data_IF_869985812519
#
_entry.id   IF_869985812519
#
_cell.length_a   1.000
_cell.length_b   1.000
_cell.length_c   1.000
_cell.angle_alpha   90.00
_cell.angle_beta   90.00
_cell.angle_gamma   90.00
#
_symmetry.space_group_name_H-M   'P 1'
#
loop_
_entity.id
_entity.type
_entity.pdbx_description
1 polymer ?
#
# COMPACT_ATOMS: atom_id res chain seq x y z
N UNK A 1 -23.42 2.82 11.35
CA UNK A 1 -22.09 2.95 10.52
C UNK A 1 -21.97 4.74 10.54
N UNK A 2 -20.97 5.08 10.56
CA UNK A 2 -20.60 6.69 10.33
C UNK A 2 -20.29 6.99 8.79
N UNK A 3 -20.92 7.84 8.24
CA UNK A 3 -21.03 8.47 6.79
C UNK A 3 -20.31 9.66 6.86
N UNK A 4 -19.78 9.85 5.89
CA UNK A 4 -19.37 11.63 5.47
C UNK A 4 -19.76 11.67 4.44
N UNK A 5 -20.82 12.51 3.85
CA UNK A 5 -21.39 12.41 2.50
C UNK A 5 -20.21 13.96 1.88
N UNK A 6 -20.07 13.88 0.92
CA UNK A 6 -19.25 14.75 -0.09
C UNK A 6 -19.80 15.51 -0.65
N UNK A 7 -19.49 16.97 -0.90
CA UNK A 7 -19.71 18.09 -1.93
C UNK A 7 -21.03 17.62 -2.86
N UNK A 8 -20.66 17.13 -3.79
CA UNK A 8 -21.39 16.26 -4.83
C UNK A 8 -22.63 15.96 -4.74
N UNK A 9 -22.37 14.69 -3.81
CA UNK A 9 -23.57 13.81 -3.54
C UNK A 9 -24.85 14.37 -2.38
N UNK A 10 -24.40 15.78 -1.49
CA UNK A 10 -24.98 16.07 -0.70
C UNK A 10 -25.49 17.15 -1.68
N UNK A 11 -25.18 17.75 -2.72
CA UNK A 11 -26.28 18.51 -3.74
C UNK A 11 -26.94 17.37 -4.38
N UNK A 12 -26.56 16.36 -4.71
CA UNK A 12 -27.90 15.30 -5.61
C UNK A 12 -28.76 15.02 -4.54
N UNK A 13 -28.34 14.89 -3.42
CA UNK A 13 -29.69 14.41 -2.35
C UNK A 13 -30.31 15.50 -2.18
N UNK A 14 -29.97 17.35 -1.99
CA UNK A 14 -30.88 18.73 -2.25
C UNK A 14 -31.54 18.37 -3.61
N UNK A 15 -31.04 18.27 -4.69
CA UNK A 15 -31.48 17.79 -5.85
C UNK A 15 -32.86 16.60 -5.93
N UNK A 16 -33.12 16.11 -5.42
CA UNK A 16 -34.28 15.36 -5.14
C UNK A 16 -33.20 13.53 -5.25
N UNK A 17 -32.14 13.48 -5.14
CA UNK A 17 -31.64 12.28 -5.23
C UNK A 17 -31.72 11.27 -6.37
N UNK A 18 -32.21 12.11 -7.79
CA UNK A 18 -32.18 11.23 -8.87
C UNK A 18 -30.79 10.58 -9.43
N UNK A 19 -29.47 11.65 -9.23
CA UNK A 19 -28.39 11.13 -9.76
C UNK A 19 -28.17 9.97 -8.88
N UNK A 20 -28.47 9.80 -7.75
CA UNK A 20 -27.75 9.01 -6.65
C UNK A 20 -27.90 7.09 -7.15
N UNK A 21 -26.83 6.52 -7.34
CA UNK A 21 -26.64 5.40 -7.51
C UNK A 21 -27.23 4.73 -6.18
N UNK A 22 -28.00 3.67 -6.47
CA UNK A 22 -28.84 2.58 -5.64
C UNK A 22 -28.31 2.14 -4.33
N UNK A 23 -26.95 2.15 -4.28
CA UNK A 23 -26.39 1.38 -2.74
C UNK A 23 -25.86 3.17 -2.28
N UNK A 24 -25.82 3.67 -2.74
CA UNK A 24 -25.37 5.14 -2.18
C UNK A 24 -26.51 5.71 -1.43
N UNK A 25 -27.98 5.69 -1.98
CA UNK A 25 -29.43 6.22 -1.77
C UNK A 25 -29.47 5.31 -0.34
N UNK A 26 -29.27 3.88 -0.32
CA UNK A 26 -29.54 2.88 0.81
C UNK A 26 -29.11 3.35 1.62
N UNK A 27 -27.64 3.05 1.61
CA UNK A 27 -26.87 3.65 2.69
C UNK A 27 -27.27 4.77 3.31
N UNK A 28 -27.22 5.72 2.65
CA UNK A 28 -28.20 7.11 3.30
C UNK A 28 -29.19 7.04 4.55
N UNK A 29 -30.37 6.44 3.46
CA UNK A 29 -31.46 6.02 4.15
C UNK A 29 -31.30 5.55 5.10
N UNK A 30 -30.63 4.57 5.68
CA UNK A 30 -30.43 3.86 6.75
C UNK A 30 -30.84 4.23 7.79
N UNK A 31 -31.46 4.23 9.02
CA UNK A 31 -31.05 4.73 10.39
C UNK A 31 -30.20 4.21 10.99
N UNK A 32 -29.59 3.67 11.05
CA UNK A 32 -28.66 2.55 11.65
C UNK A 32 -27.53 3.90 11.10
N UNK A 33 -27.41 4.72 10.18
CA UNK A 33 -26.08 5.14 9.93
C UNK A 33 -26.02 6.75 10.35
N UNK A 34 -25.16 6.88 10.99
CA UNK A 34 -24.76 8.66 11.34
C UNK A 34 -24.26 9.18 10.21
N UNK A 35 -25.16 10.30 9.69
CA UNK A 35 -24.72 10.68 8.41
C UNK A 35 -23.91 12.33 8.66
N UNK A 36 -22.56 12.45 8.29
CA UNK A 36 -22.26 13.85 8.70
C UNK A 36 -22.10 14.56 7.27
N UNK A 37 -22.37 16.00 7.18
CA UNK A 37 -21.32 16.76 6.71
C UNK A 37 -20.50 17.76 6.90
N UNK A 38 -19.35 17.52 6.10
CA UNK A 38 -18.39 18.25 6.38
C UNK A 38 -18.50 19.97 6.46
N UNK A 39 -17.65 20.83 7.40
CA UNK A 39 -17.42 22.44 7.27
C UNK A 39 -16.58 22.23 6.05
N UNK A 40 -15.91 21.56 5.28
CA UNK A 40 -15.15 21.42 4.29
C UNK A 40 -16.15 21.56 2.99
N UNK A 41 -17.32 20.84 2.90
CA UNK A 41 -18.39 20.70 1.85
C UNK A 41 -19.01 22.26 1.79
N UNK A 42 -19.29 23.00 3.06
CA UNK A 42 -19.92 24.22 2.95
C UNK A 42 -19.35 25.40 2.56
N UNK A 43 -17.62 25.09 2.95
CA UNK A 43 -16.87 25.95 2.28
C UNK A 43 -16.19 26.00 0.97
N UNK A 44 -16.49 25.02 0.16
CA UNK A 44 -16.35 24.64 -1.51
C UNK A 44 -18.02 24.97 -2.03
N UNK A 45 -18.76 24.95 -1.54
CA UNK A 45 -20.37 25.26 -2.01
C UNK A 45 -19.91 26.95 -2.09
N UNK A 46 -19.92 27.13 -0.67
CA UNK A 46 -19.59 29.03 -0.75
C UNK A 46 -18.71 29.64 -1.84
N UNK A 47 -17.74 29.03 -1.84
CA UNK A 47 -16.16 29.35 -2.92
C UNK A 47 -17.13 28.94 -4.38
N UNK A 48 -17.73 28.05 -4.80
CA UNK A 48 -18.12 28.07 -5.59
C UNK A 48 -19.12 28.88 -6.41
N UNK A 49 -19.94 28.84 -5.42
CA UNK A 49 -21.24 29.69 -5.50
C UNK A 49 -20.68 31.49 -5.76
N UNK A 50 -19.99 31.95 -4.83
CA UNK A 50 -19.57 33.34 -5.31
C UNK A 50 -18.45 33.44 -5.95
N UNK A 51 -17.69 32.55 -6.80
CA UNK A 51 -17.04 32.51 -7.95
C UNK A 51 -17.81 32.23 -9.71
N UNK A 52 -19.12 31.74 -9.58
CA UNK A 52 -20.11 31.93 -9.89
C UNK A 52 -20.06 30.33 -11.00
N UNK A 53 -19.69 29.63 -10.21
CA UNK A 53 -19.46 28.11 -10.56
C UNK A 53 -20.11 27.17 -10.76
N UNK A 54 -21.01 27.64 -9.38
CA UNK A 54 -22.26 26.89 -8.93
C UNK A 54 -23.34 27.72 -9.02
N UNK A 55 -24.72 28.02 -9.80
CA UNK A 55 -26.04 28.76 -9.40
C UNK A 55 -26.33 27.64 -8.41
N UNK A 56 -27.11 28.46 -7.64
CA UNK A 56 -27.49 28.01 -6.21
C UNK A 56 -29.52 28.37 -6.62
N UNK A 57 -30.18 28.24 -5.77
CA UNK A 57 -31.61 28.62 -5.74
C UNK A 57 -32.01 29.87 -4.59
N UNK A 58 -31.03 29.30 -3.90
CA UNK A 58 -30.60 30.52 -2.41
C UNK A 58 -29.45 30.29 -1.76
N UNK A 59 -28.42 31.57 -1.23
CA UNK A 59 -27.68 31.70 -0.85
C UNK A 59 -27.35 30.31 0.01
N UNK A 60 -25.90 30.16 -0.18
CA UNK A 60 -25.29 28.71 0.71
C UNK A 60 -25.07 28.95 2.56
N UNK A 61 -25.16 29.65 2.44
CA UNK A 61 -25.45 30.06 4.16
C UNK A 61 -26.82 29.57 4.59
N UNK A 62 -27.71 29.89 4.01
CA UNK A 62 -29.17 29.48 4.21
C UNK A 62 -29.24 27.96 3.87
N UNK A 63 -29.30 27.92 2.53
CA UNK A 63 -29.41 26.35 2.11
C UNK A 63 -28.44 25.41 2.43
N UNK A 64 -27.19 25.45 3.09
CA UNK A 64 -26.44 24.23 3.61
C UNK A 64 -26.66 24.20 5.13
N UNK A 65 -26.55 24.65 6.10
CA UNK A 65 -28.13 24.50 7.02
C UNK A 65 -29.15 23.45 7.29
N UNK A 66 -29.98 24.40 6.25
CA UNK A 66 -31.38 24.10 6.14
C UNK A 66 -31.15 22.66 5.93
N UNK A 67 -30.62 22.55 4.57
CA UNK A 67 -30.64 21.27 4.05
C UNK A 67 -30.15 20.18 4.43
N UNK A 68 -28.78 20.53 5.08
CA UNK A 68 -28.85 19.58 6.02
C UNK A 68 -29.26 18.99 7.32
N UNK A 69 -29.90 20.11 8.09
CA UNK A 69 -30.53 20.18 8.84
C UNK A 69 -32.07 18.97 8.94
N UNK A 70 -32.40 19.31 7.71
CA UNK A 70 -33.60 18.82 6.98
C UNK A 70 -33.43 17.07 6.87
N UNK A 71 -32.31 16.45 6.21
CA UNK A 71 -31.53 14.99 5.79
C UNK A 71 -31.16 15.09 6.75
N UNK A 72 -31.07 15.00 8.24
CA UNK A 72 -30.70 14.36 9.31
C UNK A 72 -29.17 14.13 9.27
N UNK A 73 -28.70 15.41 8.84
CA UNK A 73 -27.28 15.37 8.82
C UNK A 73 -26.35 16.16 9.95
N UNK A 74 -25.75 15.84 10.35
CA UNK A 74 -24.77 16.29 11.47
C UNK A 74 -23.64 17.03 10.69
N UNK A 75 -23.24 18.02 11.39
CA UNK A 75 -22.39 19.20 10.91
C UNK A 75 -21.01 18.31 11.49
N UNK A 76 -19.96 18.04 11.12
CA UNK A 76 -18.83 18.44 10.96
C UNK A 76 -17.80 19.13 10.96
N UNK A 77 -17.21 19.63 12.13
CA UNK A 77 -16.22 20.71 12.15
C UNK A 77 -14.73 20.21 11.91
N UNK A 78 -13.78 21.13 10.73
CA UNK A 78 -12.39 20.53 10.42
C UNK A 78 -11.73 21.23 11.24
N UNK A 79 -10.60 20.01 11.74
CA UNK A 79 -10.30 20.21 12.66
C UNK A 79 -8.60 19.84 11.69
N UNK A 80 -7.29 20.36 13.36
CA UNK A 80 -5.99 20.56 12.31
C UNK A 80 -5.51 18.89 12.37
N UNK A 81 -5.97 17.79 12.67
CA UNK A 81 -4.91 16.70 12.74
C UNK A 81 -5.71 16.54 11.25
N UNK A 82 -6.75 16.62 10.97
CA UNK A 82 -7.37 16.39 9.47
C UNK A 82 -6.74 17.26 8.38
N UNK A 83 -6.20 18.50 8.48
CA UNK A 83 -5.76 19.57 7.54
C UNK A 83 -4.23 19.10 7.27
N UNK A 84 -3.51 18.37 8.99
CA UNK A 84 -2.27 17.80 8.39
C UNK A 84 -2.14 16.55 8.11
N UNK A 85 -2.84 15.85 7.71
CA UNK A 85 -3.15 14.40 6.92
C UNK A 85 -2.99 14.85 5.50
N UNK A 86 -3.18 15.51 5.26
CA UNK A 86 -3.42 16.19 3.72
C UNK A 86 -1.93 15.66 3.29
N UNK A 87 -0.74 15.80 4.13
CA UNK A 87 0.65 15.85 3.46
C UNK A 87 0.68 14.15 2.80
N UNK A 88 0.12 13.41 3.98
CA UNK A 88 0.55 11.72 3.47
C UNK A 88 -0.65 11.25 2.93
N UNK A 89 -1.31 12.13 2.14
CA UNK A 89 -2.44 11.30 1.10
C UNK A 89 -1.87 11.23 -0.50
N UNK A 90 -2.06 10.13 -1.07
CA UNK A 90 -1.28 9.78 -2.20
C UNK A 90 -1.96 11.62 -3.52
N UNK A 91 -1.13 11.46 -4.54
CA UNK A 91 -1.41 12.28 -5.48
C UNK A 91 -1.91 11.86 -6.11
N UNK A 92 -3.49 11.68 -6.09
CA UNK A 92 -4.26 10.97 -7.16
C UNK A 92 -4.89 12.47 -7.81
N UNK A 93 -5.29 13.35 -7.18
CA UNK A 93 -6.09 14.40 -8.04
C UNK A 93 -5.57 15.49 -6.78
N UNK A 94 -5.68 16.79 -7.91
CA UNK A 94 -5.67 18.15 -7.37
C UNK A 94 -6.63 18.92 -6.65
N UNK A 95 -8.02 18.36 -6.73
CA UNK A 95 -8.94 19.40 -5.86
C UNK A 95 -8.36 19.14 -4.46
N UNK A 96 -8.36 20.40 -3.89
CA UNK A 96 -7.79 20.33 -2.16
C UNK A 96 -9.21 20.28 -1.45
N UNK A 97 -10.39 20.55 -1.59
CA UNK A 97 -11.48 20.02 -0.94
C UNK A 97 -11.82 18.79 -0.94
N UNK A 98 -11.60 17.88 -1.98
CA UNK A 98 -12.15 16.23 -2.07
C UNK A 98 -10.84 15.90 -1.26
N UNK A 99 -9.64 16.30 -1.40
CA UNK A 99 -8.61 15.96 -0.25
C UNK A 99 -8.95 16.08 0.78
N UNK A 100 -9.10 17.19 1.16
CA UNK A 100 -9.30 17.64 2.67
C UNK A 100 -10.59 16.46 3.28
N UNK A 101 -11.53 16.38 2.20
CA UNK A 101 -12.86 15.45 2.65
C UNK A 101 -12.11 13.75 3.03
N UNK A 102 -11.05 13.24 2.08
CA UNK A 102 -10.65 12.24 2.00
C UNK A 102 -9.82 12.14 2.94
N UNK A 103 -9.11 13.12 3.52
CA UNK A 103 -8.16 13.16 4.82
C UNK A 103 -9.43 13.04 6.22
N UNK A 104 -10.09 13.87 6.47
CA UNK A 104 -10.92 14.17 7.15
C UNK A 104 -11.90 12.76 7.62
N UNK A 105 -11.95 12.03 6.53
CA UNK A 105 -13.10 10.77 6.64
C UNK A 105 -11.88 9.87 7.06
N UNK A 106 -10.24 9.74 6.94
CA UNK A 106 -9.63 8.79 7.19
C UNK A 106 -9.53 8.98 9.20
N UNK A 107 -9.00 10.51 8.89
CA UNK A 107 -8.80 10.73 10.68
C UNK A 107 -9.83 10.59 11.46
N UNK A 108 -10.98 10.70 11.04
CA UNK A 108 -12.44 10.29 11.54
C UNK A 108 -12.92 8.84 11.82
N UNK A 109 -11.97 8.26 10.76
CA UNK A 109 -12.94 6.64 10.56
C UNK A 109 -14.51 6.92 10.13
N UNK A 110 -14.46 7.52 9.11
CA UNK A 110 -15.77 6.91 8.57
C UNK A 110 -15.81 7.30 6.85
N UNK A 111 -16.77 6.46 6.40
CA UNK A 111 -16.87 6.22 4.76
C UNK A 111 -17.48 7.60 4.60
N UNK A 112 -16.22 7.55 3.31
CA UNK A 112 -17.45 8.36 2.27
C UNK A 112 -18.52 8.14 1.49
N UNK A 113 -19.17 8.80 0.90
CA UNK A 113 -20.72 8.64 0.41
C UNK A 113 -20.07 9.68 -0.81
N UNK A 114 -19.58 9.04 -1.89
CA UNK A 114 -19.61 9.49 -3.45
C UNK A 114 -19.46 8.60 -4.48
N UNK A 115 -19.67 9.47 -5.14
CA UNK A 115 -19.93 8.71 -6.62
C UNK A 115 -18.87 9.16 -7.31
N UNK A 116 -17.74 9.96 -7.02
CA UNK A 116 -16.72 10.28 -7.91
C UNK A 116 -15.43 9.38 -7.63
N UNK A 117 -15.05 8.50 -8.80
CA UNK A 117 -13.79 7.70 -9.23
C UNK A 117 -12.11 7.96 -8.70
N UNK A 118 -12.01 9.51 -8.16
CA UNK A 118 -11.35 9.93 -8.13
C UNK A 118 -11.04 10.01 -6.14
N UNK A 119 -11.83 9.96 -5.72
CA UNK A 119 -12.16 9.76 -4.20
C UNK A 119 -12.42 8.11 -3.94
N UNK A 120 -13.25 7.74 -4.82
CA UNK A 120 -12.91 5.90 -4.48
C UNK A 120 -11.43 5.48 -4.91
N UNK A 121 -10.67 5.89 -5.24
CA UNK A 121 -9.30 5.24 -5.60
C UNK A 121 -8.34 5.52 -4.38
N UNK A 122 -8.44 6.74 -2.94
CA UNK A 122 -8.10 6.17 -1.77
C UNK A 122 -8.49 5.01 -0.73
N UNK A 123 -8.97 4.01 -1.67
CA UNK A 123 -10.05 2.53 -1.02
C UNK A 123 -8.65 1.54 -1.95
N UNK A 124 -7.56 2.18 -2.71
CA UNK A 124 -6.36 1.07 -3.34
C UNK A 124 -5.56 1.64 -2.90
N UNK A 125 -4.79 1.36 -1.99
CA UNK A 125 -3.36 1.52 -1.76
C UNK A 125 -2.01 0.72 -2.81
N UNK A 126 -1.62 1.88 -3.12
CA UNK A 126 -0.45 1.31 -3.96
C UNK A 126 0.78 1.05 -3.28
N UNK A 127 1.20 -0.14 -2.51
CA UNK A 127 2.24 -0.44 -2.16
C UNK A 127 3.36 -0.57 -2.62
N UNK A 128 3.48 -0.31 -3.82
CA UNK A 128 5.35 -0.35 -4.67
C UNK A 128 5.70 0.76 -4.15
N UNK A 129 7.05 1.02 -3.74
CA UNK A 129 7.94 1.99 -3.76
C UNK A 129 8.30 2.94 -5.40
N UNK A 130 8.12 3.61 -5.40
CA UNK A 130 8.50 4.20 -6.78
C UNK A 130 10.28 4.00 -6.87
N UNK A 131 10.46 3.75 -8.21
CA UNK A 131 11.83 2.92 -9.00
C UNK A 131 12.61 4.12 -9.56
N UNK A 132 13.78 4.45 -9.01
CA UNK A 132 14.69 5.82 -9.74
C UNK A 132 15.97 5.29 -9.47
N UNK A 133 16.81 5.87 -10.23
CA UNK A 133 18.60 5.77 -10.33
C UNK A 133 18.87 6.38 -9.03
N UNK A 134 19.55 5.49 -8.08
CA UNK A 134 19.60 6.18 -6.57
C UNK A 134 19.10 5.53 -5.49
N UNK A 135 17.55 4.90 -5.92
CA UNK A 135 17.12 4.09 -4.90
C UNK A 135 17.60 3.55 -3.74
N UNK A 136 17.35 3.40 -2.74
CA UNK A 136 18.07 1.97 -2.09
C UNK A 136 17.91 1.12 -2.32
N UNK A 137 18.97 -0.03 -2.09
CA UNK A 137 19.57 -1.17 -2.71
C UNK A 137 20.15 -1.69 -1.83
N UNK A 138 20.04 -2.90 -2.35
CA UNK A 138 20.88 -4.13 -0.97
C UNK A 138 22.17 -4.42 -1.90
N UNK A 139 23.54 -3.72 -0.79
CA UNK A 139 24.42 -3.79 -1.49
C UNK A 139 24.71 -5.47 -2.99
N UNK A 140 24.07 -6.31 -2.60
CA UNK A 140 24.03 -7.83 -3.63
C UNK A 140 23.24 -7.63 -4.55
N UNK A 141 22.79 -7.06 -4.66
CA UNK A 141 21.65 -6.68 -5.65
C UNK A 141 22.00 -5.30 -6.82
N UNK A 142 23.25 -4.51 -6.33
CA UNK A 142 23.94 -3.40 -7.85
C UNK A 142 24.37 -4.15 -9.06
N UNK A 143 24.41 -3.76 -9.64
CA UNK A 143 23.99 -2.26 -9.92
C UNK A 143 22.44 -1.62 -9.82
N UNK A 144 21.47 -2.71 -9.88
CA UNK A 144 19.88 -2.46 -9.32
C UNK A 144 19.09 -2.42 -10.27
N UNK A 145 18.91 -0.46 -10.49
CA UNK A 145 18.10 -0.04 -11.94
C UNK A 145 18.84 0.72 -12.66
N UNK A 146 18.62 0.61 -13.73
CA UNK A 146 18.89 1.33 -14.70
C UNK A 146 17.81 1.66 -15.64
N UNK A 147 17.43 3.02 -15.60
CA UNK A 147 16.57 3.33 -16.79
C UNK A 147 17.18 4.61 -17.82
N UNK A 148 16.91 4.23 -18.90
CA UNK A 148 17.08 5.74 -20.11
C UNK A 148 16.03 5.23 -21.57
N UNK A 149 16.17 6.86 -21.62
CA UNK A 149 15.09 6.82 -22.70
C UNK A 149 15.90 6.33 -24.35
N UNK A 150 15.88 5.29 -25.02
CA UNK A 150 15.90 5.02 -26.19
C UNK A 150 15.86 5.59 -27.39
N UNK A 151 14.37 6.37 -26.99
CA UNK A 151 13.91 6.68 -27.80
C UNK A 151 12.97 8.27 -27.34
N UNK A 152 13.23 9.18 -28.09
CA UNK A 152 12.38 10.23 -27.37
C UNK A 152 11.67 10.67 -28.46
N UNK A 153 10.80 11.75 -27.81
CA UNK A 153 9.86 12.66 -28.77
C UNK A 153 10.59 13.43 -29.82
N UNK A 154 11.39 13.92 -29.27
CA UNK A 154 12.29 15.15 -30.48
C UNK A 154 13.23 14.58 -31.25
N UNK A 155 13.40 13.19 -31.10
CA UNK A 155 13.94 12.33 -32.69
C UNK A 155 13.46 12.07 -33.43
N UNK A 156 11.96 11.70 -33.36
CA UNK A 156 10.98 11.34 -34.29
C UNK A 156 10.52 12.55 -34.59
N UNK A 157 9.95 13.31 -34.32
CA UNK A 157 8.73 14.18 -34.48
C UNK A 157 9.29 15.05 -35.97
N UNK A 158 8.56 14.74 -36.54
CA UNK A 158 8.48 15.09 -38.18
C UNK A 158 7.13 15.48 -38.83
N UNK A 159 6.15 16.51 -37.75
CA UNK A 159 4.84 17.05 -38.27
C UNK A 159 4.86 16.96 -39.63
N UNK A 160 4.94 17.16 -40.68
CA UNK A 160 5.10 17.68 -42.19
C UNK A 160 4.73 16.15 -42.61
N UNK A 161 5.68 15.39 -42.05
CA UNK A 161 6.03 13.65 -43.09
C UNK A 161 4.88 12.69 -42.28
N UNK A 162 4.63 12.90 -40.50
CA UNK A 162 3.76 11.78 -39.60
C UNK A 162 3.09 12.56 -38.75
N UNK A 163 2.25 13.64 -38.91
CA UNK A 163 1.92 14.54 -38.50
C UNK A 163 1.77 15.17 -37.12
N UNK A 164 1.24 15.37 -36.07
CA UNK A 164 1.23 16.23 -35.01
C UNK A 164 1.84 14.85 -33.84
N UNK A 165 1.96 13.65 -33.90
CA UNK A 165 2.56 12.82 -33.61
C UNK A 165 3.99 12.48 -33.62
N UNK A 166 4.40 12.30 -32.33
CA UNK A 166 5.36 11.57 -31.72
C UNK A 166 5.48 10.50 -30.45
N UNK A 167 6.78 9.84 -30.60
CA UNK A 167 6.55 8.76 -29.61
C UNK A 167 7.94 8.64 -28.96
N UNK A 168 7.81 8.05 -27.64
CA UNK A 168 9.33 7.84 -26.67
C UNK A 168 9.09 6.66 -26.31
N UNK A 169 10.50 5.36 -25.98
CA UNK A 169 10.04 4.14 -25.33
C UNK A 169 11.86 4.52 -24.56
N UNK A 170 11.68 3.53 -23.57
CA UNK A 170 13.28 3.70 -22.63
C UNK A 170 13.65 1.88 -22.74
N UNK A 171 14.73 1.96 -22.17
CA UNK A 171 15.56 0.69 -22.02
C UNK A 171 15.52 0.41 -20.43
N UNK A 172 15.05 -0.75 -19.91
CA UNK A 172 15.20 -1.28 -18.52
C UNK A 172 16.18 -1.87 -18.08
N UNK A 173 17.10 -1.74 -17.95
CA UNK A 173 18.01 -2.98 -16.74
C UNK A 173 18.01 -2.81 -15.72
N UNK A 174 17.63 -3.81 -14.43
CA UNK A 174 17.56 -4.40 -13.32
C UNK A 174 17.76 -5.62 -12.85
N UNK A 175 17.99 -5.56 -11.82
CA UNK A 175 18.10 -6.83 -10.57
C UNK A 175 16.69 -7.38 -10.42
N UNK A 176 16.13 -8.37 -10.47
CA UNK A 176 14.83 -9.35 -9.94
C UNK A 176 14.68 -8.47 -8.37
N UNK A 177 15.75 -8.47 -7.49
CA UNK A 177 15.67 -8.50 -6.34
C UNK A 177 15.70 -6.55 -6.28
N UNK A 178 15.73 -6.06 -6.75
CA UNK A 178 15.67 -4.47 -6.99
C UNK A 178 14.68 -3.66 -6.62
N UNK A 179 14.02 -3.16 -5.79
CA UNK A 179 12.70 -2.07 -5.40
C UNK A 179 11.63 -3.57 -4.61
N UNK A 180 10.50 -2.75 -4.32
CA UNK A 180 9.49 -3.43 -4.20
C UNK A 180 9.71 -4.91 -5.13
N UNK A 181 9.58 -5.92 -5.09
CA UNK A 181 9.72 -7.22 -5.35
C UNK A 181 9.88 -8.73 -4.56
N UNK A 182 9.12 -9.73 -4.63
CA UNK A 182 9.22 -10.85 -3.79
C UNK A 182 9.93 -11.80 -4.86
N UNK A 183 10.37 -12.37 -3.58
CA UNK A 183 11.75 -13.63 -3.44
C UNK A 183 10.48 -15.26 -4.13
N UNK A 184 11.76 -15.42 -5.04
CA UNK A 184 10.92 -17.10 -5.71
C UNK A 184 11.38 -18.10 -5.07
N UNK A 185 11.05 -19.06 -4.54
CA UNK A 185 11.53 -20.16 -3.59
C UNK A 185 12.73 -20.58 -4.20
N UNK A 186 13.51 -20.81 -5.29
CA UNK A 186 14.87 -20.69 -5.50
C UNK A 186 16.07 -19.77 -5.53
N UNK A 187 15.09 -18.58 -4.29
CA UNK A 187 16.30 -17.27 -3.86
C UNK A 187 16.95 -17.93 -2.94
N UNK A 188 17.17 -18.66 -1.89
CA UNK A 188 17.78 -19.16 -0.99
C UNK A 188 18.08 -20.69 -0.66
N UNK A 189 18.88 -21.29 -0.76
CA UNK A 189 19.00 -22.84 -0.23
C UNK A 189 20.00 -22.61 1.23
N UNK A 190 19.47 -24.20 2.22
CA UNK A 190 20.45 -24.50 3.14
C UNK A 190 20.54 -25.88 2.76
N UNK A 191 21.96 -25.72 3.29
CA UNK A 191 22.80 -26.74 3.09
C UNK A 191 22.84 -27.08 1.16
N UNK A 192 22.49 -26.47 0.60
CA UNK A 192 22.74 -26.61 -1.26
C UNK A 192 20.98 -27.28 -1.53
N UNK A 193 20.30 -26.95 -0.64
CA UNK A 193 18.86 -28.02 -0.70
C UNK A 193 18.15 -26.62 -1.01
N UNK A 194 17.23 -26.54 -1.81
CA UNK A 194 16.03 -25.73 -2.39
C UNK A 194 15.29 -26.04 -1.60
N UNK A 195 13.52 -25.19 -1.13
CA UNK A 195 12.55 -26.16 -0.90
C UNK A 195 11.95 -27.20 -1.70
N UNK A 196 11.55 -28.29 -1.17
CA UNK A 196 11.17 -29.60 -1.36
C UNK A 196 12.28 -30.71 -1.03
N UNK A 197 13.42 -29.98 -0.81
CA UNK A 197 14.97 -30.99 -0.38
C UNK A 197 15.17 -31.33 -2.19
N UNK A 198 15.09 -30.57 -3.03
CA UNK A 198 15.65 -30.34 -4.37
C UNK A 198 17.10 -30.13 -3.28
N UNK A 199 18.04 -30.60 -4.63
CA UNK A 199 19.42 -29.90 -4.73
C UNK A 199 19.81 -29.09 -6.16
N UNK A 200 20.47 -28.16 -5.36
CA UNK A 200 20.91 -26.85 -6.29
C UNK A 200 21.86 -27.35 -7.75
N UNK A 201 22.28 -28.51 -7.42
CA UNK A 201 23.24 -28.89 -8.33
C UNK A 201 22.33 -29.29 -9.77
N UNK A 202 20.89 -30.17 -8.95
CA UNK A 202 19.98 -30.55 -9.94
C UNK A 202 19.57 -29.65 -11.16
N UNK A 203 19.41 -28.49 -10.35
CA UNK A 203 18.07 -27.24 -11.18
C UNK A 203 19.42 -25.92 -11.50
N UNK A 204 19.96 -25.66 -10.58
CA UNK A 204 21.02 -24.84 -11.07
C UNK A 204 21.67 -24.74 -12.35
N UNK A 205 21.38 -23.42 -13.36
CA UNK A 205 21.86 -23.40 -14.54
C UNK A 205 22.74 -21.72 -14.89
N UNK A 206 23.35 -21.80 -15.38
CA UNK A 206 24.10 -20.56 -16.05
C UNK A 206 22.92 -19.02 -16.77
N UNK A 207 21.59 -20.07 -16.86
CA UNK A 207 20.55 -19.04 -17.74
C UNK A 207 19.56 -19.03 -16.73
N UNK A 208 19.83 -19.75 -15.22
CA UNK A 208 18.40 -19.59 -14.10
C UNK A 208 18.22 -21.00 -14.09
N UNK A 209 17.06 -20.83 -12.95
CA UNK A 209 16.58 -22.18 -12.19
C UNK A 209 15.73 -23.06 -12.93
N UNK A 210 15.59 -24.33 -13.17
CA UNK A 210 15.16 -25.37 -13.90
C UNK A 210 13.73 -25.68 -13.21
N UNK A 211 13.84 -24.79 -11.92
CA UNK A 211 12.90 -25.44 -10.71
C UNK A 211 12.58 -24.30 -10.08
N UNK A 212 11.31 -23.74 -9.69
CA UNK A 212 10.98 -22.82 -8.46
C UNK A 212 11.37 -21.31 -8.77
N UNK A 213 11.49 -20.95 -10.10
CA UNK A 213 11.67 -19.93 -10.94
C UNK A 213 10.93 -19.00 -10.88
N UNK A 214 10.53 -17.51 -10.60
CA UNK A 214 9.93 -16.78 -10.65
C UNK A 214 8.34 -17.15 -11.44
N UNK A 215 8.71 -17.60 -12.10
CA UNK A 215 7.61 -18.08 -13.29
C UNK A 215 6.43 -19.15 -12.54
N UNK A 216 6.48 -19.94 -11.64
CA UNK A 216 6.23 -20.56 -10.56
C UNK A 216 5.50 -19.99 -9.66
N UNK A 217 5.84 -19.05 -9.41
CA UNK A 217 4.76 -18.38 -8.44
C UNK A 217 3.78 -17.89 -8.94
N UNK A 218 2.61 -17.92 -8.12
CA UNK A 218 1.50 -17.95 -8.07
C UNK A 218 0.83 -16.22 -7.98
N UNK A 219 -0.24 -15.57 -8.94
CA UNK A 219 -0.38 -14.24 -8.17
C UNK A 219 -1.27 -14.82 -6.85
N UNK A 220 -0.46 -13.73 -6.07
CA UNK A 220 -1.01 -13.84 -4.82
C UNK A 220 -2.42 -12.94 -4.75
N UNK A 221 -4.24 -13.49 -4.53
CA UNK A 221 -5.13 -12.81 -4.25
C UNK A 221 -5.54 -13.33 -3.19
N UNK A 222 -5.62 -12.69 -1.92
CA UNK A 222 -6.03 -13.10 -0.89
C UNK A 222 -6.45 -11.92 0.51
N UNK A 223 -6.74 -12.61 1.89
CA UNK A 223 -6.73 -11.75 2.55
C UNK A 223 -5.12 -11.05 3.17
N UNK A 224 -5.49 -9.72 2.91
CA UNK A 224 -4.05 -9.38 3.32
C UNK A 224 -4.26 -9.25 4.60
N UNK A 225 -3.30 -8.56 6.07
CA UNK A 225 -2.92 -8.66 7.02
C UNK A 225 -1.77 -7.64 7.25
N UNK A 226 -2.03 -6.33 7.97
CA UNK A 226 -1.02 -5.43 7.63
C UNK A 226 -1.12 -5.40 9.54
N UNK A 227 0.17 -5.44 10.62
CA UNK A 227 0.58 -5.46 11.84
C UNK A 227 1.66 -3.94 11.41
N UNK A 228 1.26 -2.82 12.14
CA UNK A 228 1.95 -1.69 12.08
C UNK A 228 2.61 -1.52 13.25
N UNK A 229 3.92 -2.35 13.61
CA UNK A 229 4.08 -2.72 15.19
C UNK A 229 4.96 -1.06 14.96
N UNK A 230 5.19 -0.37 14.32
CA UNK A 230 6.10 1.19 14.70
C UNK A 230 4.89 2.05 14.97
N UNK A 231 3.53 2.04 14.77
CA UNK A 231 2.13 3.05 15.19
C UNK A 231 2.14 2.06 16.58
N UNK A 232 2.10 0.56 16.58
CA UNK A 232 1.77 0.34 18.15
C UNK A 232 2.76 0.64 18.93
N UNK A 233 3.99 0.98 18.85
CA UNK A 233 5.08 1.53 19.94
C UNK A 233 5.11 2.62 20.54
N UNK A 234 4.02 3.51 19.07
CA UNK A 234 4.06 5.09 18.85
C UNK A 234 5.07 5.53 18.32
N UNK A 235 5.83 5.37 17.86
CA UNK A 235 7.14 5.53 16.87
C UNK A 235 6.68 5.60 15.07
N UNK A 236 7.53 6.83 14.88
CA UNK A 236 6.96 7.20 12.98
C UNK A 236 8.04 6.03 12.15
N UNK A 237 8.77 5.41 12.89
CA UNK A 237 9.91 4.27 12.68
C UNK A 237 10.68 3.49 13.98
N UNK A 238 10.60 2.17 13.68
CA UNK A 238 11.36 1.83 15.06
C UNK A 238 12.58 2.00 14.81
N UNK A 239 13.46 2.22 16.03
CA UNK A 239 14.86 1.98 16.13
C UNK A 239 15.76 1.07 15.34
N UNK A 240 16.78 1.96 15.18
CA UNK A 240 17.84 1.45 13.83
C UNK A 240 18.35 -0.17 14.34
N UNK A 241 18.22 -1.04 13.57
CA UNK A 241 18.22 -2.74 13.47
C UNK A 241 17.43 -2.85 15.04
N UNK A 242 16.26 -2.60 14.76
CA UNK A 242 15.12 -3.57 16.09
C UNK A 242 14.79 -4.60 15.54
N UNK A 243 14.82 -5.69 16.31
CA UNK A 243 14.81 -6.96 16.24
C UNK A 243 13.31 -7.54 16.52
N UNK A 244 12.04 -7.30 15.36
CA UNK A 244 10.68 -7.90 15.74
C UNK A 244 10.65 -8.49 16.31
N UNK A 245 9.95 -9.34 17.54
CA UNK A 245 9.79 -10.68 17.90
C UNK A 245 8.49 -11.15 17.78
N UNK A 246 8.46 -12.16 18.39
CA UNK A 246 7.08 -13.09 18.23
C UNK A 246 5.94 -12.26 19.25
N UNK A 247 6.37 -11.59 20.38
CA UNK A 247 5.95 -10.63 21.25
C UNK A 247 5.39 -10.02 20.62
N UNK A 248 6.14 -9.14 20.10
CA UNK A 248 6.17 -7.54 19.14
C UNK A 248 4.96 -8.18 18.32
N UNK A 249 4.75 -8.72 17.02
CA UNK A 249 3.98 -9.45 16.06
C UNK A 249 2.77 -9.81 17.38
N UNK A 250 2.45 -10.21 18.46
CA UNK A 250 0.99 -10.80 19.11
C UNK A 250 0.71 -9.62 19.78
N UNK A 251 1.61 -9.23 20.41
CA UNK A 251 1.41 -7.83 20.85
C UNK A 251 0.48 -6.59 20.22
N UNK A 252 1.35 -6.10 18.65
CA UNK A 252 0.45 -5.67 18.31
C UNK A 252 -0.99 -6.39 17.78
N UNK A 253 -0.78 -7.40 17.11
CA UNK A 253 -2.51 -8.02 16.45
C UNK A 253 -3.53 -7.97 17.66
N UNK A 254 -2.82 -8.46 18.81
CA UNK A 254 -3.59 -8.58 19.81
C UNK A 254 -4.62 -7.26 20.17
N UNK A 255 -3.84 -5.98 20.28
CA UNK A 255 -3.70 -4.38 20.45
C UNK A 255 -4.57 -4.15 19.16
N UNK A 256 -4.74 -4.49 18.37
CA UNK A 256 -5.37 -3.93 17.11
C UNK A 256 -6.37 -4.81 16.85
N UNK A 257 -6.46 -6.19 17.55
CA UNK A 257 -8.00 -6.73 17.42
C UNK A 257 -7.75 -7.54 16.03
N UNK A 258 -6.61 -7.61 15.38
CA UNK A 258 -6.43 -8.69 14.25
C UNK A 258 -5.88 -9.81 14.35
N UNK A 259 -6.34 -10.97 14.09
CA UNK A 259 -6.30 -12.55 14.04
C UNK A 259 -5.38 -13.19 12.76
N UNK A 260 -4.14 -13.26 12.48
CA UNK A 260 -3.67 -13.63 11.21
C UNK A 260 -3.88 -15.17 11.28
N UNK A 261 -4.68 -15.39 10.12
CA UNK A 261 -4.94 -17.16 9.82
C UNK A 261 -4.20 -17.57 8.85
N UNK A 262 -3.83 -19.00 8.87
CA UNK A 262 -3.73 -19.64 7.45
C UNK A 262 -4.19 -18.70 6.14
N UNK A 263 -3.26 -18.81 5.03
CA UNK A 263 -3.07 -18.23 4.02
C UNK A 263 -3.25 -16.80 3.49
N UNK A 264 -3.36 -16.03 4.68
CA UNK A 264 -3.07 -14.85 5.27
C UNK A 264 -1.77 -14.32 4.17
N UNK A 265 -1.51 -12.89 3.66
CA UNK A 265 -0.36 -12.67 3.15
C UNK A 265 -0.18 -10.99 4.69
N UNK A 266 0.78 -11.57 5.12
CA UNK A 266 0.88 -10.78 6.62
C UNK A 266 2.15 -9.84 6.16
N UNK A 267 1.97 -8.43 6.04
CA UNK A 267 2.82 -6.82 6.31
C UNK A 267 3.02 -6.32 7.76
N UNK A 268 4.36 -6.22 7.97
CA UNK A 268 4.57 -5.65 9.08
C UNK A 268 5.33 -4.69 8.27
N UNK A 269 4.72 -3.43 9.25
CA UNK A 269 5.04 -1.96 9.18
C UNK A 269 5.90 -1.77 10.02
N UNK A 270 7.42 -0.92 9.48
CA UNK A 270 8.58 -0.87 10.42
C UNK A 270 8.69 0.70 10.69
N UNK A 271 7.98 1.51 9.53
CA UNK A 271 7.93 2.96 9.54
C UNK A 271 9.29 3.77 8.40
N UNK A 272 9.88 2.13 8.30
CA UNK A 272 11.12 2.86 7.09
C UNK A 272 10.75 2.61 5.76
N UNK A 273 9.28 2.46 5.46
CA UNK A 273 8.90 2.76 3.93
C UNK A 273 9.01 4.44 3.67
N UNK A 274 8.96 5.40 4.23
CA UNK A 274 9.20 6.77 4.69
C UNK A 274 10.41 7.25 4.39
N UNK A 275 11.22 6.50 4.17
CA UNK A 275 13.21 6.93 4.15
C UNK A 275 13.38 6.39 2.33
N UNK A 276 12.49 6.36 1.96
CA UNK A 276 13.24 5.63 0.13
C UNK A 276 13.72 6.51 -0.47
N UNK A 277 13.79 7.62 0.11
CA UNK A 277 14.70 8.61 -0.66
C UNK A 277 16.43 8.67 -0.06
N UNK A 278 16.45 7.91 1.09
CA UNK A 278 17.37 8.55 2.12
C UNK A 278 18.03 6.63 2.19
N UNK A 279 18.97 6.32 1.04
CA UNK A 279 19.40 4.93 1.33
C UNK A 279 20.24 4.46 2.54
N UNK A 280 21.36 5.80 3.29
CA UNK A 280 21.66 5.63 4.17
C UNK A 280 20.75 5.09 5.71
N UNK A 281 19.78 6.05 5.73
CA UNK A 281 18.66 5.41 6.92
C UNK A 281 17.89 4.54 6.78
N UNK A 282 17.80 4.26 5.42
CA UNK A 282 16.75 2.67 4.80
C UNK A 282 17.40 1.66 5.24
N UNK A 283 18.43 1.23 4.91
CA UNK A 283 19.33 0.16 4.91
C UNK A 283 19.44 -0.04 6.65
N UNK A 284 19.13 0.83 7.67
CA UNK A 284 19.33 0.24 8.62
C UNK A 284 18.29 -0.29 9.39
N UNK A 285 17.34 -0.32 8.86
CA UNK A 285 15.68 -0.88 9.18
C UNK A 285 15.39 -1.81 10.49
N UNK A 286 15.06 -1.45 10.85
CA UNK A 286 14.02 -2.77 11.62
C UNK A 286 13.81 -3.95 10.64
N UNK A 287 13.79 -5.29 11.61
CA UNK A 287 13.55 -6.29 10.65
C UNK A 287 12.75 -7.23 11.60
N UNK A 288 12.08 -8.73 11.33
CA UNK A 288 11.24 -9.62 11.53
C UNK A 288 12.85 -10.31 12.07
N UNK A 289 12.59 -10.77 13.75
CA UNK A 289 13.94 -11.58 14.59
C UNK A 289 13.43 -13.16 14.09
N UNK A 290 14.27 -14.40 14.04
CA UNK A 290 14.18 -15.82 14.60
C UNK A 290 12.79 -16.50 14.58
N UNK A 291 12.69 -15.69 16.21
CA UNK A 291 11.02 -16.08 16.76
C UNK A 291 10.26 -15.49 15.94
N UNK A 292 9.94 -13.94 15.24
CA UNK A 292 8.95 -13.64 14.88
C UNK A 292 8.64 -14.51 13.14
N UNK A 293 9.86 -14.81 12.65
CA UNK A 293 9.60 -15.80 11.74
C UNK A 293 9.12 -17.43 11.88
N UNK A 294 9.27 -18.04 12.95
CA UNK A 294 8.61 -19.13 13.55
C UNK A 294 7.34 -18.59 14.04
N UNK A 295 6.89 -17.58 14.45
CA UNK A 295 5.66 -17.53 14.40
C UNK A 295 4.98 -17.35 13.45
N UNK A 296 5.20 -16.45 12.37
CA UNK A 296 4.58 -16.85 11.04
C UNK A 296 4.72 -17.67 10.65
N UNK A 297 5.59 -18.76 10.23
CA UNK A 297 5.02 -20.09 9.29
C UNK A 297 4.39 -20.97 10.36
N UNK A 298 4.16 -21.02 11.88
CA UNK A 298 3.45 -21.14 12.34
C UNK A 298 1.75 -21.11 11.81
N UNK A 299 1.55 -19.53 11.83
CA UNK A 299 0.28 -19.37 11.40
C UNK A 299 0.15 -19.75 9.70
N UNK A 300 1.22 -20.59 9.20
CA UNK A 300 1.12 -20.79 7.68
C UNK A 300 0.36 -19.80 6.79
N UNK A 301 0.84 -18.47 6.98
CA UNK A 301 0.83 -17.48 5.85
C UNK A 301 1.02 -17.69 4.89
N UNK A 302 0.57 -16.97 3.70
CA UNK A 302 0.83 -17.55 2.05
C UNK A 302 1.82 -16.69 1.56
N UNK A 303 2.62 -15.66 2.14
CA UNK A 303 3.38 -14.88 2.15
C UNK A 303 4.06 -13.71 3.05
N UNK A 304 4.75 -13.33 3.92
CA UNK A 304 5.35 -12.23 4.43
C UNK A 304 6.06 -10.68 3.70
N UNK A 305 5.72 -10.28 4.26
CA UNK A 305 6.29 -8.76 3.87
C UNK A 305 6.73 -7.54 4.29
N UNK A 306 7.26 -7.10 4.36
CA UNK A 306 8.06 -5.71 5.25
C UNK A 306 8.14 -3.77 4.15
N UNK A 307 8.30 -2.90 5.32
CA UNK A 307 8.99 -2.02 4.50
C UNK A 307 10.21 -1.59 4.68
N UNK A 308 11.06 -2.69 4.77
CA UNK A 308 12.52 -3.13 4.93
C UNK A 308 13.08 -3.52 3.56
N UNK A 309 14.30 -3.38 3.60
CA UNK A 309 15.05 -4.13 2.36
C UNK A 309 15.35 -5.65 2.60
N UNK A 310 15.15 -5.98 3.47
CA UNK A 310 15.65 -7.76 3.89
C UNK A 310 14.46 -8.44 4.33
N UNK A 311 13.55 -8.27 4.74
CA UNK A 311 12.34 -8.18 5.58
C UNK A 311 13.23 -9.32 7.55
N UNK A 312 14.18 -9.83 7.16
CA UNK A 312 15.28 -10.32 8.52
C UNK A 312 15.29 -9.28 9.20
N UNK A 313 15.71 -9.33 10.34
CA UNK A 313 16.73 -8.49 10.81
C UNK A 313 18.24 -8.82 10.73
N UNK A 314 18.71 -7.70 10.08
CA UNK A 314 19.63 -7.79 9.28
C UNK A 314 21.14 -8.18 10.33
N UNK A 315 20.87 -7.81 11.62
CA UNK A 315 22.00 -8.08 13.05
C UNK A 315 22.01 -9.37 13.59
N UNK A 316 21.26 -10.10 13.24
CA UNK A 316 20.14 -11.32 14.19
C UNK A 316 21.34 -12.38 13.70
N UNK A 317 22.07 -12.77 14.89
CA UNK A 317 22.73 -14.38 14.60
C UNK A 317 21.98 -15.34 14.81
N UNK A 318 21.86 -16.74 14.45
CA UNK A 318 20.90 -17.62 14.83
C UNK A 318 22.59 -18.54 15.99
N UNK A 319 21.69 -18.63 16.94
CA UNK A 319 23.23 -18.97 18.57
C UNK A 319 23.28 -20.36 17.68
N UNK A 320 22.55 -21.19 16.97
CA UNK A 320 23.09 -22.93 16.74
C UNK A 320 23.63 -22.65 15.80
N UNK A 321 23.40 -22.56 14.93
CA UNK A 321 24.18 -22.66 13.43
C UNK A 321 24.91 -21.24 12.85
N UNK A 322 24.85 -20.17 13.32
CA UNK A 322 25.44 -18.74 13.03
C UNK A 322 24.90 -18.41 11.91
N UNK A 323 23.61 -18.57 11.51
CA UNK A 323 23.01 -18.47 10.14
C UNK A 323 22.84 -16.69 10.10
N UNK A 324 23.01 -15.99 9.66
CA UNK A 324 22.64 -14.69 9.36
C UNK A 324 21.21 -14.78 8.16
N UNK A 325 20.05 -13.99 8.53
CA UNK A 325 18.69 -14.05 7.37
C UNK A 325 17.97 -15.57 8.02
N UNK A 326 17.70 -15.68 9.39
CA UNK A 326 16.98 -17.01 9.98
C UNK A 326 15.85 -16.93 8.60
N UNK A 327 14.78 -16.01 9.06
CA UNK A 327 13.80 -15.64 7.68
C UNK A 327 13.59 -15.98 6.30
N UNK A 328 14.93 -15.71 5.55
CA UNK A 328 15.15 -15.87 4.52
C UNK A 328 15.21 -18.18 4.09
N UNK A 329 15.50 -18.37 5.19
CA UNK A 329 15.96 -19.74 5.11
C UNK A 329 14.17 -20.27 5.70
N UNK A 330 14.21 -20.19 6.68
CA UNK A 330 13.30 -20.62 7.29
C UNK A 330 11.83 -20.66 6.69
N UNK A 331 11.53 -19.77 5.94
CA UNK A 331 10.18 -19.14 5.44
C UNK A 331 10.13 -20.04 3.79
N UNK A 332 11.64 -19.72 2.70
CA UNK A 332 11.40 -19.95 1.68
C UNK A 332 11.79 -21.19 1.76
N UNK A 333 12.93 -21.50 2.21
CA UNK A 333 13.40 -23.43 2.23
C UNK A 333 12.48 -24.07 2.96
N UNK A 334 12.23 -24.17 4.12
CA UNK A 334 11.54 -24.94 5.08
C UNK A 334 9.93 -24.80 4.63
N UNK A 335 9.35 -23.63 4.98
CA UNK A 335 8.35 -22.96 4.86
C UNK A 335 7.56 -23.20 3.29
N UNK A 336 8.22 -22.61 2.27
CA UNK A 336 7.90 -22.34 1.03
C UNK A 336 6.76 -21.07 0.80
N UNK A 337 7.12 -20.29 2.20
CA UNK A 337 6.42 -18.98 2.26
C UNK A 337 7.60 -18.13 1.70
N UNK A 338 6.90 -16.98 0.75
CA UNK A 338 7.30 -16.19 -0.23
C UNK A 338 7.82 -15.12 0.87
N UNK A 339 8.33 -14.50 0.91
CA UNK A 339 8.90 -12.99 0.87
C UNK A 339 8.86 -11.50 0.03
N UNK A 340 7.97 -11.02 0.39
CA UNK A 340 8.16 -9.47 -0.31
C UNK A 340 8.68 -8.26 0.60
N UNK A 341 9.79 -7.75 -0.40
CA UNK A 341 10.66 -6.52 0.50
C UNK A 341 10.48 -5.41 -0.03
N UNK A 342 10.80 -4.43 0.52
CA UNK A 342 10.49 -2.98 -0.21
C UNK A 342 9.42 -1.94 -0.25
N UNK A 343 8.11 -2.28 0.49
CA UNK A 343 6.84 -2.38 0.49
C UNK A 343 6.75 -0.67 0.80
N UNK A 344 5.56 -0.04 0.27
CA UNK A 344 5.24 1.17 1.00
C UNK A 344 3.95 0.86 1.93
N UNK A 345 3.82 1.15 2.93
CA UNK A 345 3.09 0.39 3.63
C UNK A 345 2.67 1.75 4.85
N UNK A 346 2.80 2.84 4.53
CA UNK A 346 2.65 4.21 5.05
C UNK A 346 1.39 4.54 4.57
N UNK A 347 0.61 4.84 3.81
CA UNK A 347 -0.43 5.51 3.20
C UNK A 347 -1.33 3.97 3.89
N UNK A 348 -1.71 2.81 4.06
CA UNK A 348 -2.61 1.61 4.08
C UNK A 348 -2.48 1.50 5.89
N UNK A 349 -1.47 1.71 6.52
CA UNK A 349 -1.21 2.20 8.32
C UNK A 349 -2.02 3.00 8.78
N UNK A 350 -1.79 4.58 8.33
CA UNK A 350 -2.65 5.28 8.40
C UNK A 350 -4.15 5.82 8.37
N UNK A 351 -4.37 4.73 6.76
CA UNK A 351 -5.64 4.63 6.98
C UNK A 351 -6.80 3.80 8.27
N UNK A 352 -5.74 2.86 8.98
CA UNK A 352 -6.19 2.47 10.22
C UNK A 352 -7.05 1.42 9.63
N UNK A 353 -7.17 0.91 8.65
CA UNK A 353 -7.38 -0.91 8.03
C UNK A 353 -6.18 -1.70 8.15
N UNK A 354 -6.62 -2.30 8.90
CA UNK A 354 -5.57 -3.75 9.04
C UNK A 354 -5.55 -5.04 8.15
N UNK A 355 -7.35 -5.21 7.90
CA UNK A 355 -7.50 -6.31 6.98
C UNK A 355 -8.05 -5.65 5.55
N UNK A 356 -7.51 -6.48 4.57
CA UNK A 356 -7.52 -5.89 3.37
C UNK A 356 -7.60 -7.02 2.49
N UNK A 357 -8.00 -6.83 1.12
CA UNK A 357 -7.82 -7.95 -0.44
C UNK A 357 -6.47 -7.42 -0.25
N UNK A 358 -5.86 -8.02 -0.66
CA UNK A 358 -4.28 -8.39 -0.94
C UNK A 358 -4.52 -8.31 -2.40
N UNK A 359 -3.64 -7.61 -3.43
CA UNK A 359 -3.51 -8.44 -4.60
C UNK A 359 -1.87 -7.99 -4.84
N UNK A 360 -0.75 -9.41 -5.34
CA UNK A 360 0.76 -8.78 -5.55
C UNK A 360 0.86 -9.96 -6.81
N UNK A 361 1.42 -9.89 -7.74
CA UNK A 361 1.11 -10.06 -9.43
C UNK A 361 2.44 -10.37 -9.81
N UNK A 362 3.22 -11.38 -9.44
CA UNK A 362 5.05 -11.63 -9.96
C UNK A 362 4.75 -11.63 -11.65
N UNK A 363 5.70 -10.99 -12.04
CA UNK A 363 6.52 -11.65 -13.00
C UNK A 363 6.69 -12.85 -13.84
N UNK A 364 6.48 -13.00 -14.93
CA UNK A 364 7.14 -14.48 -15.19
C UNK A 364 8.46 -14.69 -15.91
N UNK A 365 9.07 -14.15 -15.18
CA UNK A 365 10.64 -14.33 -15.67
C UNK A 365 10.95 -16.17 -15.47
N UNK A 366 11.69 -16.69 -16.27
CA UNK A 366 11.80 -18.00 -16.53
C UNK A 366 13.18 -17.50 -15.94
N UNK A 367 13.42 -18.97 -14.66
CA UNK A 367 14.13 -19.48 -13.77
C UNK A 367 15.10 -18.60 -12.57
N UNK A 368 14.13 -17.17 -12.46
CA UNK A 368 14.81 -15.96 -11.72
C UNK A 368 14.55 -16.30 -10.55
N UNK A 369 14.96 -15.87 -9.26
CA UNK A 369 14.94 -16.23 -7.86
C UNK A 369 14.05 -14.90 -7.43
N UNK A 370 13.40 -13.68 -8.00
CA UNK A 370 13.13 -13.28 -7.51
C UNK A 370 11.76 -12.39 -9.19
N UNK A 371 11.28 -11.65 -8.29
CA UNK A 371 10.52 -10.59 -9.39
C UNK A 371 10.02 -9.27 -8.78
N UNK A 372 10.06 -8.06 -9.50
CA UNK A 372 9.33 -6.61 -9.34
C UNK A 372 7.83 -6.88 -9.34
N UNK A 373 7.11 -6.62 -7.91
CA UNK A 373 5.51 -6.74 -8.06
C UNK A 373 5.21 -5.70 -8.12
N UNK A 374 3.90 -5.09 -8.50
CA UNK A 374 3.45 -3.76 -7.73
C UNK A 374 1.86 -4.02 -6.89
N UNK A 375 2.37 -4.32 -5.73
CA UNK A 375 1.17 -5.05 -4.82
C UNK A 375 0.31 -3.99 -4.39
N UNK A 376 -1.43 -4.03 -4.68
CA UNK A 376 -1.96 -3.23 -4.17
C UNK A 376 -2.74 -3.55 -2.63
N UNK A 377 -3.52 -2.76 -1.91
CA UNK A 377 -4.06 -3.22 -0.94
C UNK A 377 -5.75 -2.30 -1.14
N UNK A 378 -6.83 -3.48 -1.14
CA UNK A 378 -8.19 -3.08 -1.25
C UNK A 378 -8.69 -3.24 -0.57
N UNK A 379 -9.42 -1.60 0.38
CA UNK A 379 -9.62 -1.68 1.36
C UNK A 379 -11.35 -1.88 1.07
N UNK A 380 -12.10 -2.39 1.81
CA UNK A 380 -13.81 -2.29 2.23
C UNK A 380 -13.73 -0.77 2.41
N UNK A 381 -14.84 -0.02 2.03
CA UNK A 381 -15.68 1.24 2.39
C UNK A 381 -16.39 0.49 3.55
N UNK A 382 -16.55 1.09 4.33
CA UNK A 382 -16.64 0.79 5.45
C UNK A 382 -18.60 1.38 5.26
#
# INVERSE_FOLDING_TARGET
MKLLVDTCTFLWIVGGGRELPPRIRDLYLSEDNEVYLSAVSAWEIAVKHATGRMPLPELPQRLVPTERDRRGMTSLPFDEESALHVSRLPVLHRDPFDRMLVSQAIVHGLAILTPDRLIMQYRVFDLEQTRFAGMPIHPAHRPGYFYALHRRHRDSYRPRQHGPRSGASGVLTMMEHSGTHMDALCHQACDMRLHGDIAVEDVERSDGFAALGAETMRPLLGRGVLLDVAGWKQVDALPVHYAITAGDLEGCARATGVEVKPGDVLLVRTGYGSWWTDEATYLNAAGVSKSGNRWAAERRVAAVGADNMAWDSMQERDPETNMMLFGHAHLLVTHGIHIIENLNLEGLALSGHREFCFVGIPLKFRGATGSPIRPLALVEGA
#
